data_IF_121975217546
#
_entry.id   IF_121975217546
#
_cell.length_a   1.000
_cell.length_b   1.000
_cell.length_c   1.000
_cell.angle_alpha   90.00
_cell.angle_beta   90.00
_cell.angle_gamma   90.00
#
_symmetry.space_group_name_H-M   'P 1'
#
loop_
_entity.id
_entity.type
_entity.pdbx_description
1 polymer ?
#
# COMPACT_ATOMS: atom_id res chain seq x y z
N UNK A 1 39.25 -32.95 -0.94
CA UNK A 1 38.77 -32.94 -2.24
C UNK A 1 37.66 -32.02 -1.39
N UNK A 2 37.25 -30.33 -2.46
CA UNK A 2 36.46 -29.63 -2.35
C UNK A 2 35.34 -29.63 -2.69
N UNK A 3 34.27 -29.84 -2.23
CA UNK A 3 32.67 -30.67 -2.59
C UNK A 3 32.33 -29.55 -3.18
N UNK A 4 32.30 -28.94 -4.17
CA UNK A 4 31.31 -28.11 -5.00
C UNK A 4 29.77 -28.24 -5.45
N UNK A 5 29.05 -28.78 -4.02
CA UNK A 5 27.99 -28.71 -4.06
C UNK A 5 27.44 -27.47 -5.02
N UNK A 6 26.57 -27.41 -6.08
CA UNK A 6 26.20 -25.87 -6.49
C UNK A 6 25.36 -25.57 -5.04
N UNK A 7 25.51 -24.27 -4.52
CA UNK A 7 24.83 -23.70 -3.60
C UNK A 7 23.72 -23.62 -4.38
N UNK A 8 22.46 -24.41 -3.63
CA UNK A 8 20.94 -23.69 -4.51
C UNK A 8 20.58 -22.76 -3.22
N UNK A 9 20.44 -21.71 -4.16
CA UNK A 9 19.93 -20.02 -4.01
C UNK A 9 18.35 -20.77 -3.54
N UNK A 10 18.45 -20.27 -1.82
CA UNK A 10 16.80 -21.05 -2.06
C UNK A 10 16.29 -19.16 -2.16
N UNK A 11 14.80 -19.14 -3.09
CA UNK A 11 14.11 -17.68 -2.92
C UNK A 11 13.51 -16.96 -1.59
N UNK A 12 13.16 -18.06 -0.92
CA UNK A 12 12.50 -17.73 0.16
C UNK A 12 13.34 -17.02 0.99
N UNK A 13 14.55 -17.46 1.34
CA UNK A 13 15.67 -16.78 2.01
C UNK A 13 16.16 -15.51 1.30
N UNK A 14 16.37 -15.44 0.13
CA UNK A 14 16.27 -14.51 -0.45
C UNK A 14 15.54 -12.79 -0.78
N UNK A 15 14.26 -13.47 -0.77
CA UNK A 15 12.92 -12.55 -0.47
C UNK A 15 13.18 -12.19 1.00
N UNK A 16 13.20 -12.54 1.97
CA UNK A 16 13.69 -12.35 3.13
C UNK A 16 14.85 -11.41 3.72
N UNK A 17 16.18 -11.90 3.55
CA UNK A 17 17.20 -11.14 3.20
C UNK A 17 16.77 -9.60 2.59
N UNK A 18 16.06 -9.94 1.22
CA UNK A 18 15.97 -8.26 0.71
C UNK A 18 15.03 -7.71 1.54
N UNK A 19 14.23 -8.26 2.09
CA UNK A 19 12.80 -7.29 3.07
C UNK A 19 13.81 -6.80 3.89
N UNK A 20 14.52 -7.41 4.60
CA UNK A 20 15.54 -7.16 5.93
C UNK A 20 16.28 -5.56 5.35
N UNK A 21 17.00 -5.72 4.01
CA UNK A 21 18.10 -4.58 3.97
C UNK A 21 16.62 -3.47 3.27
N UNK A 22 16.00 -3.61 2.95
CA UNK A 22 14.85 -2.77 2.51
C UNK A 22 14.25 -1.66 3.70
N UNK A 23 14.18 -2.52 5.07
CA UNK A 23 13.52 -1.22 5.93
C UNK A 23 14.86 -0.57 6.44
N UNK A 24 16.27 -0.99 6.92
CA UNK A 24 17.25 -0.59 6.82
C UNK A 24 17.72 0.73 5.87
N UNK A 25 17.03 0.94 4.59
CA UNK A 25 16.77 1.99 3.68
C UNK A 25 16.72 3.01 4.42
N UNK A 26 16.90 4.33 4.23
CA UNK A 26 16.36 5.90 4.60
C UNK A 26 14.97 5.86 3.27
N UNK A 27 14.14 6.67 3.45
CA UNK A 27 12.93 7.12 2.57
C UNK A 27 13.70 7.19 1.06
N UNK A 28 14.90 8.70 1.41
CA UNK A 28 15.48 8.92 0.30
C UNK A 28 16.10 7.85 -0.74
N UNK A 29 16.75 7.15 -0.08
CA UNK A 29 17.32 5.92 -0.73
C UNK A 29 16.66 4.98 -1.56
N UNK A 30 15.66 4.62 -0.51
CA UNK A 30 14.56 3.36 -1.05
C UNK A 30 13.78 4.50 -2.10
N UNK A 31 13.24 5.82 -2.55
CA UNK A 31 12.37 5.99 -3.25
C UNK A 31 13.12 5.93 -4.48
N UNK A 32 14.69 6.44 -4.33
CA UNK A 32 16.06 6.78 -5.71
C UNK A 32 16.01 4.89 -6.50
N UNK A 33 15.85 4.19 -5.45
CA UNK A 33 16.30 2.70 -5.76
C UNK A 33 14.85 2.38 -6.21
N UNK A 34 13.85 2.21 -6.33
CA UNK A 34 12.42 1.68 -6.35
C UNK A 34 11.81 2.85 -7.83
N UNK A 35 12.61 3.80 -8.06
CA UNK A 35 11.99 4.56 -8.85
C UNK A 35 12.27 4.06 -10.79
N UNK A 36 13.22 3.21 -10.64
CA UNK A 36 13.27 2.78 -12.28
C UNK A 36 11.92 2.12 -12.47
N UNK A 37 11.36 1.04 -11.07
CA UNK A 37 10.31 0.17 -11.35
C UNK A 37 9.09 0.85 -11.33
N UNK A 38 9.08 1.68 -10.83
CA UNK A 38 8.03 2.54 -11.17
C UNK A 38 8.07 3.15 -12.35
N UNK A 39 8.62 3.44 -13.31
CA UNK A 39 8.76 4.43 -14.48
C UNK A 39 8.69 3.09 -14.91
N UNK A 40 9.52 1.92 -14.98
CA UNK A 40 8.69 0.99 -16.32
C UNK A 40 7.54 0.44 -15.72
N UNK A 41 6.95 0.70 -14.53
CA UNK A 41 5.27 0.27 -14.66
C UNK A 41 4.38 1.24 -14.45
N UNK A 42 5.08 2.46 -15.64
CA UNK A 42 4.33 3.61 -15.91
C UNK A 42 3.88 4.70 -15.02
N UNK A 43 4.24 4.79 -14.04
CA UNK A 43 4.65 5.84 -13.32
C UNK A 43 5.63 6.87 -13.36
N UNK A 44 4.84 8.15 -13.81
CA UNK A 44 6.02 9.30 -13.82
C UNK A 44 6.67 9.83 -12.46
N UNK A 45 7.66 9.80 -12.24
CA UNK A 45 8.35 10.36 -10.88
C UNK A 45 8.80 11.91 -10.72
N UNK A 46 7.77 12.47 -10.82
CA UNK A 46 8.48 13.88 -10.61
C UNK A 46 7.92 14.27 -9.16
N UNK A 47 7.68 15.72 -9.03
CA UNK A 47 8.23 16.54 -7.54
C UNK A 47 7.27 15.48 -6.89
N UNK A 48 5.69 15.70 -7.29
CA UNK A 48 4.46 15.25 -6.36
C UNK A 48 4.50 14.20 -6.10
N UNK A 49 4.99 13.35 -6.79
CA UNK A 49 5.18 11.58 -6.95
C UNK A 49 6.24 11.12 -6.18
N UNK A 50 7.24 11.69 -5.87
CA UNK A 50 8.59 11.80 -5.18
C UNK A 50 7.83 12.39 -3.90
N UNK A 51 7.26 13.00 -3.29
CA UNK A 51 6.50 13.30 -2.05
C UNK A 51 5.72 12.67 -1.92
N UNK A 52 4.96 12.00 -2.41
CA UNK A 52 4.25 10.71 -2.01
C UNK A 52 4.71 9.96 -1.23
N UNK A 53 5.65 9.39 -2.52
CA UNK A 53 6.25 8.14 -2.50
C UNK A 53 7.24 8.11 -1.16
N UNK A 54 8.18 9.48 -0.50
CA UNK A 54 8.83 9.52 0.44
C UNK A 54 7.75 9.59 2.02
N UNK A 55 6.56 10.25 1.72
CA UNK A 55 5.63 10.24 3.17
C UNK A 55 4.96 8.68 3.07
N UNK A 56 5.36 7.53 2.42
CA UNK A 56 4.90 6.42 1.67
C UNK A 56 6.03 5.07 2.42
N UNK A 57 7.01 6.04 2.24
CA UNK A 57 8.36 4.64 1.82
C UNK A 57 8.36 3.59 3.92
N UNK A 58 7.98 4.13 4.46
CA UNK A 58 7.54 3.11 5.73
C UNK A 58 7.25 2.06 5.42
N UNK A 59 5.90 2.33 5.10
CA UNK A 59 4.30 1.54 4.69
C UNK A 59 4.91 0.73 3.25
N UNK A 60 5.59 1.09 2.40
CA UNK A 60 6.08 0.59 1.60
C UNK A 60 7.50 -0.34 1.47
N UNK A 61 7.58 -0.23 2.15
CA UNK A 61 9.11 -0.69 2.48
C UNK A 61 8.83 -2.14 3.76
N UNK A 62 7.53 -2.45 4.08
CA UNK A 62 7.08 -3.30 4.96
C UNK A 62 6.29 -4.29 4.33
N UNK A 63 5.22 -3.92 2.66
CA UNK A 63 4.78 -3.95 1.93
C UNK A 63 5.10 -5.00 0.97
N UNK A 64 6.42 -4.62 0.13
CA UNK A 64 7.27 -4.40 -0.85
C UNK A 64 8.06 -5.88 -0.19
N UNK A 65 8.23 -6.70 -0.39
CA UNK A 65 9.34 -7.90 -0.13
C UNK A 65 10.81 -7.59 -0.95
N UNK A 66 10.71 -6.71 -2.07
CA UNK A 66 11.74 -6.60 -3.10
C UNK A 66 11.67 -5.49 -3.83
N UNK A 67 12.74 -4.24 -4.03
CA UNK A 67 11.84 -3.46 -5.30
C UNK A 67 11.26 -3.38 -6.09
N UNK A 68 11.62 -4.91 -7.06
CA UNK A 68 10.77 -5.00 -8.11
C UNK A 68 9.22 -5.42 -8.06
N UNK A 69 8.96 -5.59 -6.06
CA UNK A 69 7.17 -5.32 -5.89
C UNK A 69 6.75 -4.04 -5.57
N UNK A 70 7.67 -2.89 -5.54
CA UNK A 70 6.99 -1.86 -5.24
C UNK A 70 6.17 -0.89 -5.78
N UNK A 71 5.84 -1.34 -7.41
CA UNK A 71 5.19 -0.70 -7.89
C UNK A 71 3.39 -1.28 -7.74
N UNK A 72 3.59 -2.90 -7.42
CA UNK A 72 2.63 -3.48 -7.10
C UNK A 72 1.83 -2.66 -5.64
N UNK A 73 3.02 -2.72 -4.69
CA UNK A 73 2.52 -2.28 -3.47
C UNK A 73 2.07 -0.51 -3.35
N UNK A 74 2.70 0.17 -4.23
CA UNK A 74 2.40 1.68 -4.04
C UNK A 74 1.15 1.94 -5.72
N UNK A 75 0.59 1.17 -5.99
CA UNK A 75 -0.60 1.23 -7.08
C UNK A 75 -1.46 1.96 -6.60
N UNK A 76 -2.30 1.89 -5.35
CA UNK A 76 -3.52 2.51 -4.95
C UNK A 76 -2.72 4.14 -4.47
N UNK A 77 -2.06 4.55 -4.35
CA UNK A 77 -0.97 6.08 -4.27
C UNK A 77 -1.30 6.47 -5.72
N UNK A 78 -1.41 6.34 -6.99
CA UNK A 78 -1.37 6.86 -8.09
C UNK A 78 -2.80 6.37 -9.09
N UNK A 79 -3.37 5.82 -8.20
CA UNK A 79 -5.11 6.01 -8.93
C UNK A 79 -5.80 6.73 -9.39
N UNK A 80 -6.18 6.80 -10.62
CA UNK A 80 -7.24 8.01 -10.88
C UNK A 80 -8.58 7.88 -10.81
N UNK A 81 -8.78 8.91 -10.80
CA UNK A 81 -10.88 8.67 -10.31
C UNK A 81 -11.42 8.80 -11.42
N UNK A 82 -12.46 8.02 -11.79
CA UNK A 82 -13.32 7.19 -10.99
C UNK A 82 -12.48 5.89 -10.86
N UNK A 83 -12.39 5.21 -9.62
CA UNK A 83 -11.68 3.78 -9.78
C UNK A 83 -12.40 2.73 -10.26
N UNK A 84 -11.87 1.78 -11.04
CA UNK A 84 -12.32 0.56 -11.43
C UNK A 84 -12.21 -0.13 -10.61
N UNK A 85 -13.61 -0.49 -9.70
CA UNK A 85 -14.03 -0.96 -8.61
C UNK A 85 -14.52 -3.00 -9.35
N UNK A 86 -14.11 -2.93 -10.25
CA UNK A 86 -15.14 -4.42 -11.23
C UNK A 86 -14.54 -5.39 -10.76
N UNK A 87 -14.76 -6.76 -10.66
CA UNK A 87 -14.05 -7.96 -9.98
C UNK A 87 -14.65 -8.22 -8.52
N UNK A 88 -13.60 -8.98 -7.60
CA UNK A 88 -13.34 -8.81 -6.41
C UNK A 88 -13.84 -7.84 -5.68
N UNK A 89 -13.21 -6.93 -6.12
CA UNK A 89 -13.57 -5.12 -5.39
C UNK A 89 -14.47 -4.72 -5.60
N UNK A 90 -15.25 -4.78 -6.13
CA UNK A 90 -17.17 -4.60 -6.18
C UNK A 90 -17.90 -5.29 -5.53
N UNK A 91 -17.56 -6.66 -5.02
CA UNK A 91 -18.53 -7.66 -4.58
C UNK A 91 -19.47 -7.12 -3.05
N UNK A 92 -18.33 -6.46 -2.37
CA UNK A 92 -18.60 -6.06 -1.12
C UNK A 92 -19.78 -5.05 -1.24
N UNK A 93 -19.78 -3.99 -2.61
CA UNK A 93 -20.36 -3.23 -2.89
C UNK A 93 -21.71 -3.74 -3.17
N UNK A 94 -21.81 -4.98 -3.02
CA UNK A 94 -22.94 -5.66 -3.87
C UNK A 94 -23.78 -6.17 -2.72
N UNK A 95 -23.88 -5.62 -1.70
CA UNK A 95 -24.51 -6.14 -0.21
C UNK A 95 -25.45 -4.95 0.11
N UNK A 96 -26.23 -5.23 0.45
CA UNK A 96 -27.28 -4.66 1.18
C UNK A 96 -26.75 -3.75 2.17
N UNK A 97 -26.94 -2.40 1.97
CA UNK A 97 -26.86 -1.29 2.56
C UNK A 97 -24.98 -0.47 2.82
N UNK A 98 -24.14 -1.20 1.73
CA UNK A 98 -23.20 -1.14 1.21
C UNK A 98 -22.93 0.03 0.90
N UNK A 99 -23.44 0.99 0.08
CA UNK A 99 -23.98 2.39 -0.80
C UNK A 99 -23.93 3.17 0.71
N UNK A 100 -24.97 3.09 1.49
CA UNK A 100 -25.35 3.40 2.73
C UNK A 100 -23.90 3.74 3.28
N UNK A 101 -23.34 2.81 3.39
CA UNK A 101 -21.99 2.41 4.81
C UNK A 101 -20.96 2.93 3.84
N UNK A 102 -20.72 3.34 2.79
CA UNK A 102 -19.49 3.92 1.91
C UNK A 102 -20.09 5.77 1.88
N UNK A 103 -21.22 5.92 1.74
CA UNK A 103 -21.53 7.60 2.02
C UNK A 103 -21.50 8.10 3.35
N UNK A 104 -22.00 7.03 4.44
CA UNK A 104 -21.18 7.37 5.79
C UNK A 104 -19.86 7.10 6.18
N UNK A 105 -19.44 6.78 5.75
CA UNK A 105 -17.50 6.64 5.88
C UNK A 105 -17.17 7.66 4.92
N UNK A 106 -17.57 8.37 3.73
CA UNK A 106 -17.02 9.42 3.03
C UNK A 106 -17.44 10.91 3.85
N UNK A 107 -18.58 11.25 4.24
CA UNK A 107 -19.31 11.88 5.00
C UNK A 107 -18.23 11.99 6.54
N UNK A 108 -17.67 11.32 6.97
CA UNK A 108 -17.17 11.36 7.93
C UNK A 108 -15.83 11.47 8.26
N UNK A 109 -14.94 11.03 6.76
CA UNK A 109 -13.40 11.39 6.63
C UNK A 109 -13.85 12.45 5.99
N UNK A 110 -14.87 13.24 5.20
CA UNK A 110 -14.64 14.29 4.95
C UNK A 110 -14.57 15.66 6.05
N UNK A 111 -15.08 15.35 6.82
CA UNK A 111 -15.30 16.06 8.18
C UNK A 111 -13.94 15.73 9.24
N UNK A 112 -13.53 14.83 8.98
CA UNK A 112 -12.13 13.94 10.00
C UNK A 112 -11.23 14.94 9.44
N UNK A 113 -9.94 15.32 10.68
CA UNK A 113 -9.22 15.92 10.07
C UNK A 113 -8.16 14.37 9.90
N UNK A 114 -6.86 14.50 8.88
CA UNK A 114 -6.04 13.42 8.64
C UNK A 114 -5.30 13.14 9.96
N UNK A 115 -4.89 13.56 11.03
CA UNK A 115 -4.08 14.12 11.58
C UNK A 115 -3.04 12.81 12.31
N UNK A 116 -3.76 11.69 12.56
CA UNK A 116 -2.66 10.21 12.66
C UNK A 116 -3.77 8.95 12.38
N UNK A 117 -3.37 7.83 12.12
CA UNK A 117 -3.56 6.90 11.58
C UNK A 117 -4.64 6.50 12.57
N UNK A 118 -4.13 6.51 13.56
CA UNK A 118 -5.05 6.57 15.18
C UNK A 118 -6.09 7.47 15.13
N UNK A 119 -6.61 8.31 14.72
CA UNK A 119 -7.43 9.20 14.70
C UNK A 119 -8.77 8.71 13.26
N UNK A 120 -7.79 8.55 12.22
CA UNK A 120 -9.05 7.97 11.38
C UNK A 120 -9.18 6.40 11.58
N UNK A 121 -8.75 5.53 11.94
CA UNK A 121 -9.25 4.64 12.88
C UNK A 121 -10.45 4.40 13.77
N UNK A 122 -10.45 5.40 14.72
CA UNK A 122 -11.26 5.83 15.10
C UNK A 122 -12.80 6.72 14.49
N UNK A 123 -12.83 7.27 13.25
CA UNK A 123 -13.57 7.54 12.66
C UNK A 123 -14.27 6.58 12.06
N UNK A 124 -13.49 5.60 11.54
CA UNK A 124 -13.98 4.54 10.80
C UNK A 124 -14.57 3.73 11.46
N UNK A 125 -14.31 3.48 12.77
CA UNK A 125 -14.94 2.61 13.73
C UNK A 125 -16.29 3.19 14.08
N UNK A 126 -16.45 4.54 14.50
CA UNK A 126 -17.26 5.74 14.30
C UNK A 126 -18.62 5.43 13.48
N UNK A 127 -18.59 5.27 12.00
CA UNK A 127 -18.76 5.43 11.21
C UNK A 127 -19.28 3.85 10.73
N UNK A 128 -18.86 3.25 11.16
CA UNK A 128 -19.21 1.05 11.19
C UNK A 128 -20.14 1.21 12.31
N UNK A 129 -20.23 1.39 13.37
CA UNK A 129 -21.11 1.56 14.27
C UNK A 129 -22.45 2.17 14.03
N UNK A 130 -22.12 3.47 13.87
CA UNK A 130 -23.43 4.13 13.14
C UNK A 130 -24.33 3.59 12.03
N UNK A 131 -23.53 2.37 11.21
CA UNK A 131 -24.00 1.92 10.67
C UNK A 131 -24.62 0.42 10.45
N UNK A 132 -24.66 -0.35 12.00
CA UNK A 132 -24.51 -1.41 12.27
C UNK A 132 -23.81 -2.43 12.14
N UNK A 133 -22.36 -2.18 11.58
CA UNK A 133 -21.97 -3.29 11.02
C UNK A 133 -20.04 -3.26 11.67
N UNK A 134 -20.07 -4.52 12.00
CA UNK A 134 -18.54 -4.38 12.33
C UNK A 134 -17.16 -3.92 11.81
N UNK A 135 -16.44 -3.82 12.37
CA UNK A 135 -15.20 -3.11 11.98
C UNK A 135 -14.11 -3.65 12.64
N UNK A 136 -13.92 -4.84 11.19
CA UNK A 136 -13.01 -5.93 11.57
C UNK A 136 -12.01 -6.37 9.60
#
# INVERSE_FOLDING_TARGET
GINRAPARLDPGKLEFTNAHYMKLLSAEEFVRRAAPFLEAAGVAINADARAVLMRAASFLKERAPTLAKTPEAAAFLFLKRPLDISGKAGKPLEKDGARGLVSAVARALGDAGFDSAAALEETLKGAAASAGVGFG
#
